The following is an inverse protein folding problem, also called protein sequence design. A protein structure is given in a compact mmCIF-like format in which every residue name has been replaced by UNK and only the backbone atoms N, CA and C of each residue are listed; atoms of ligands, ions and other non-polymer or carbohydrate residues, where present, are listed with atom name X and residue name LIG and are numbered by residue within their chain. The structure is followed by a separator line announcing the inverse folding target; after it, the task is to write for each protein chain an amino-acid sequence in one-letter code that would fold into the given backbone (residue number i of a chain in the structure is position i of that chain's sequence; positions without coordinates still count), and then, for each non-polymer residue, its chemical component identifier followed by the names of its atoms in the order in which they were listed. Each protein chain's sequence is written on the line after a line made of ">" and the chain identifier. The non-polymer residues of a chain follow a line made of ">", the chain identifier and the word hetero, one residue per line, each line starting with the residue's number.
data_IF_964679377607
#
_entry.id   IF_964679377607
#
_cell.length_a   1.000
_cell.length_b   1.000
_cell.length_c   1.000
_cell.angle_alpha   90.00
_cell.angle_beta   90.00
_cell.angle_gamma   90.00
#
_symmetry.space_group_name_H-M   'P 1'
#
loop_
_entity.id
_entity.type
_entity.pdbx_description
1 polymer ?
#
# COMPACT_ATOMS: atom_id res chain seq x y z
N UNK A 1 -17.28 5.75 -27.30
CA UNK A 1 -15.83 5.55 -26.09
C UNK A 1 -16.66 4.86 -24.99
N UNK A 2 -16.67 3.65 -24.72
CA UNK A 2 -17.41 3.16 -23.60
C UNK A 2 -16.01 3.68 -22.39
N UNK A 3 -16.41 4.52 -21.46
CA UNK A 3 -16.49 4.96 -20.66
C UNK A 3 -16.36 3.90 -19.40
N UNK A 4 -15.44 3.20 -18.86
CA UNK A 4 -15.15 2.11 -18.32
C UNK A 4 -15.12 2.82 -16.88
N UNK A 5 -16.38 2.56 -15.79
CA UNK A 5 -16.61 3.18 -14.29
C UNK A 5 -14.91 2.26 -13.83
N UNK A 6 -13.87 2.77 -13.89
CA UNK A 6 -12.86 2.14 -13.35
C UNK A 6 -12.60 3.48 -12.06
N UNK A 7 -12.17 2.67 -10.64
CA UNK A 7 -11.37 3.30 -9.72
C UNK A 7 -10.00 2.94 -9.40
N UNK A 8 -9.03 4.08 -9.58
CA UNK A 8 -8.04 3.39 -9.26
C UNK A 8 -7.18 4.26 -7.98
N UNK A 9 -7.11 3.32 -6.72
CA UNK A 9 -6.52 3.58 -5.77
C UNK A 9 -5.38 3.29 -5.52
N UNK A 10 -4.29 4.05 -5.00
CA UNK A 10 -2.76 3.31 -4.35
C UNK A 10 -3.11 2.96 -2.85
N UNK A 11 -3.12 1.52 -2.27
CA UNK A 11 -3.42 1.30 -0.97
C UNK A 11 -1.68 1.14 -0.22
N UNK A 12 -1.27 1.64 1.01
CA UNK A 12 -0.25 1.59 1.18
C UNK A 12 -0.84 0.65 2.78
N UNK A 13 -0.66 -0.50 3.09
CA UNK A 13 -0.95 -1.04 3.79
C UNK A 13 -0.35 -0.77 5.56
N UNK A 14 1.01 -0.08 5.21
CA UNK A 14 1.94 0.14 6.31
C UNK A 14 3.28 -1.00 6.15
N UNK A 15 3.78 -1.23 7.40
CA UNK A 15 4.54 -2.42 7.79
C UNK A 15 3.96 -3.85 7.95
N UNK A 16 3.83 -4.67 7.55
CA UNK A 16 3.12 -5.85 7.66
C UNK A 16 4.12 -7.37 7.46
N UNK A 17 4.33 -7.47 8.66
CA UNK A 17 5.11 -8.65 9.21
C UNK A 17 4.57 -9.67 8.42
N UNK A 18 5.60 -10.62 8.53
CA UNK A 18 5.20 -12.17 8.56
C UNK A 18 4.79 -12.41 6.83
N UNK A 19 4.89 -11.67 5.98
CA UNK A 19 5.22 -11.90 4.27
C UNK A 19 6.76 -11.99 3.97
N UNK A 20 6.72 -12.66 2.58
CA UNK A 20 7.46 -13.17 1.97
C UNK A 20 8.58 -11.61 1.44
N UNK A 21 8.22 -9.94 1.90
CA UNK A 21 8.80 -9.46 1.13
C UNK A 21 10.60 -9.57 2.10
N UNK A 22 10.49 -9.64 3.23
CA UNK A 22 11.95 -10.00 3.95
C UNK A 22 12.82 -11.18 3.79
N UNK A 23 12.77 -12.06 2.14
CA UNK A 23 13.64 -13.22 2.59
C UNK A 23 14.50 -12.62 1.94
N UNK A 24 15.31 -11.71 1.36
CA UNK A 24 16.59 -11.15 0.98
C UNK A 24 17.04 -10.40 2.61
N UNK A 25 16.68 -10.71 3.64
CA UNK A 25 17.59 -10.13 4.81
C UNK A 25 18.60 -11.39 5.02
N UNK A 26 19.24 -10.75 6.46
CA UNK A 26 20.21 -11.70 6.74
C UNK A 26 19.39 -12.57 7.77
N UNK A 27 19.94 -13.50 8.21
CA UNK A 27 19.14 -14.69 8.97
C UNK A 27 18.39 -14.04 10.61
N UNK A 28 19.27 -12.82 11.10
CA UNK A 28 19.16 -12.46 12.49
C UNK A 28 17.99 -11.46 12.00
N UNK A 29 17.73 -10.82 10.86
CA UNK A 29 16.79 -9.76 10.59
C UNK A 29 16.07 -10.49 9.93
N UNK A 30 15.95 -11.76 9.56
CA UNK A 30 14.79 -12.29 8.94
C UNK A 30 14.43 -13.19 10.09
N UNK A 31 15.07 -13.64 11.45
CA UNK A 31 13.99 -13.80 12.22
C UNK A 31 13.27 -13.05 13.47
N UNK A 32 14.27 -11.73 13.42
CA UNK A 32 13.51 -10.48 14.18
C UNK A 32 12.30 -10.36 13.21
N UNK A 33 12.25 -9.87 11.93
CA UNK A 33 11.13 -10.00 10.88
C UNK A 33 10.03 -11.02 10.99
N UNK A 34 9.80 -12.51 11.28
CA UNK A 34 9.34 -13.14 11.64
C UNK A 34 8.78 -12.95 13.27
N UNK A 35 9.59 -12.62 13.99
CA UNK A 35 8.74 -12.55 15.89
C UNK A 35 7.86 -10.96 15.50
N UNK A 36 8.53 -10.29 15.15
CA UNK A 36 7.14 -9.09 14.23
C UNK A 36 6.10 -9.53 13.95
N UNK A 37 5.89 -10.50 13.32
CA UNK A 37 4.71 -11.24 12.89
C UNK A 37 4.21 -11.59 13.88
N UNK A 38 4.45 -12.11 14.89
CA UNK A 38 3.83 -12.95 16.06
C UNK A 38 3.02 -11.89 16.86
N UNK A 39 1.77 -12.24 17.46
CA UNK A 39 1.24 -11.75 18.65
C UNK A 39 2.30 -10.81 20.02
N UNK A 40 3.45 -11.25 20.15
CA UNK A 40 4.63 -10.75 20.75
C UNK A 40 5.27 -9.34 20.59
N UNK A 41 4.97 -8.49 18.97
CA UNK A 41 4.56 -7.30 19.03
C UNK A 41 3.67 -6.57 19.34
N UNK A 42 2.88 -7.27 19.64
CA UNK A 42 1.33 -6.38 19.85
C UNK A 42 1.39 -5.23 21.07
N UNK A 43 1.90 -4.74 21.58
CA UNK A 43 2.57 -3.67 22.49
C UNK A 43 3.16 -2.71 21.13
N UNK A 44 4.01 -3.09 20.70
CA UNK A 44 4.46 -2.00 19.42
C UNK A 44 3.61 -1.55 18.07
N UNK A 45 2.60 -2.60 17.83
CA UNK A 45 1.33 -2.30 16.90
C UNK A 45 0.97 -0.88 18.21
N UNK A 46 0.56 -1.03 18.97
CA UNK A 46 -0.56 0.13 19.99
C UNK A 46 0.29 1.50 19.60
N UNK A 47 1.91 1.44 19.33
CA UNK A 47 2.57 2.90 19.40
C UNK A 47 2.93 3.32 18.30
N UNK A 48 3.22 2.31 17.63
CA UNK A 48 3.37 2.92 15.90
C UNK A 48 2.63 2.39 14.94
N UNK A 49 2.02 3.39 14.44
CA UNK A 49 0.82 3.38 13.50
C UNK A 49 0.55 2.91 12.22
N UNK A 50 2.02 2.43 11.42
CA UNK A 50 2.18 2.05 10.48
C UNK A 50 2.44 0.67 10.37
N UNK A 51 2.49 -0.06 11.58
CA UNK A 51 2.27 -1.83 11.85
C UNK A 51 0.87 -1.99 11.87
N UNK A 52 0.79 -2.70 10.92
CA UNK A 52 -0.73 -3.71 10.47
C UNK A 52 -0.31 -5.25 10.38
N UNK A 53 -1.23 -5.75 11.08
CA UNK A 53 -1.18 -7.39 10.87
C UNK A 53 -1.62 -7.57 9.44
N UNK A 54 -1.46 -8.94 8.69
CA UNK A 54 -1.78 -9.52 7.80
C UNK A 54 -3.47 -9.87 7.49
N UNK A 55 -3.72 -10.42 8.08
CA UNK A 55 -5.54 -10.07 8.45
C UNK A 55 -5.70 -8.88 8.44
N UNK A 56 -5.90 -7.94 9.15
CA UNK A 56 -6.28 -6.02 8.93
C UNK A 56 -6.27 -5.77 8.12
N UNK A 57 -4.84 -6.18 7.25
CA UNK A 57 -4.61 -5.65 6.39
C UNK A 57 -5.49 -6.08 5.03
N UNK A 58 -5.65 -7.21 5.00
CA UNK A 58 -6.09 -8.09 3.98
C UNK A 58 -7.94 -7.43 4.11
N UNK A 59 -8.40 -7.61 5.15
CA UNK A 59 -9.75 -7.10 5.34
C UNK A 59 -9.79 -5.47 4.93
N UNK A 60 -9.22 -4.75 4.88
CA UNK A 60 -9.03 -3.13 4.50
C UNK A 60 -8.92 -3.25 3.14
N UNK A 61 -8.06 -4.00 2.72
CA UNK A 61 -7.92 -4.58 1.03
C UNK A 61 -8.82 -5.00 0.14
N UNK A 62 -9.83 -5.96 0.98
CA UNK A 62 -11.10 -6.17 0.52
C UNK A 62 -12.27 -5.42 0.64
N UNK A 63 -12.26 -4.47 1.71
CA UNK A 63 -13.59 -3.99 1.19
C UNK A 63 -13.43 -2.65 0.94
N UNK A 64 -11.80 -1.87 0.33
CA UNK A 64 -11.79 -1.13 -0.75
C UNK A 64 -12.25 -1.42 -2.16
N UNK A 65 -11.56 -2.91 -2.30
CA UNK A 65 -11.60 -3.62 -3.35
C UNK A 65 -12.86 -3.93 -3.93
N UNK A 66 -13.85 -4.08 -3.08
CA UNK A 66 -15.34 -4.28 -2.98
C UNK A 66 -16.11 -3.06 -2.70
N UNK A 67 -15.82 -2.00 -3.03
CA UNK A 67 -16.61 -0.51 -2.99
C UNK A 67 -17.37 -0.23 -2.05
N UNK A 68 -16.92 -0.81 -0.46
CA UNK A 68 -17.28 -0.59 0.93
C UNK A 68 -17.07 -0.32 1.55
N UNK A 69 -16.29 0.95 1.29
CA UNK A 69 -15.71 1.75 2.13
C UNK A 69 -15.76 3.42 1.09
N UNK A 70 -16.42 4.32 1.31
CA UNK A 70 -16.70 5.94 0.54
C UNK A 70 -15.13 6.40 0.00
N UNK A 71 -14.66 6.28 -0.68
CA UNK A 71 -13.38 7.44 -0.91
C UNK A 71 -13.92 8.58 -1.22
N UNK A 72 -13.35 9.03 -0.06
CA UNK A 72 -13.38 10.75 -0.36
C UNK A 72 -12.58 11.23 -2.21
N UNK A 73 -13.90 12.60 -2.40
CA UNK A 73 -13.43 12.99 -3.54
C UNK A 73 -12.24 13.67 -3.82
N UNK A 74 -11.60 13.43 -4.94
CA UNK A 74 -9.69 13.79 -5.05
C UNK A 74 -9.28 13.08 -4.63
N UNK A 75 -9.26 12.05 -3.73
CA UNK A 75 -7.81 11.11 -3.24
C UNK A 75 -7.90 9.55 -3.83
N UNK A 76 -6.71 9.70 -4.60
CA UNK A 76 -5.90 8.75 -5.04
C UNK A 76 -4.71 7.46 -4.40
N UNK A 77 -4.34 8.01 -2.72
CA UNK A 77 -3.85 7.58 -2.13
C UNK A 77 -4.44 6.96 -0.69
N UNK A 78 -4.72 6.20 -0.33
CA UNK A 78 -4.93 5.49 1.34
C UNK A 78 -3.80 4.70 1.29
N UNK A 79 -4.03 5.09 3.28
CA UNK A 79 -3.00 4.38 4.05
C UNK A 79 -3.76 3.91 5.17
N UNK A 80 -3.31 2.36 5.71
CA UNK A 80 -3.53 2.01 6.60
C UNK A 80 -3.40 2.11 7.80
N UNK A 81 -3.52 2.88 8.64
CA UNK A 81 -2.53 3.54 10.34
C UNK A 81 -3.49 2.86 11.23
N UNK A 82 -3.08 2.31 12.33
CA UNK A 82 -3.91 1.60 13.63
C UNK A 82 -4.52 0.87 13.04
N UNK A 83 -4.72 0.07 11.86
CA UNK A 83 -5.67 -0.77 11.70
C UNK A 83 -6.92 0.10 10.87
N UNK A 84 -7.29 1.34 10.92
CA UNK A 84 -8.27 2.59 9.90
C UNK A 84 -7.40 2.79 8.37
N UNK A 85 -8.50 3.28 8.28
CA UNK A 85 -8.23 3.91 6.45
C UNK A 85 -7.94 5.26 6.66
N UNK A 86 -7.18 5.73 6.26
CA UNK A 86 -6.54 7.34 6.26
C UNK A 86 -6.02 7.70 4.71
N UNK A 87 -6.30 8.95 4.92
CA UNK A 87 -5.98 9.55 3.70
C UNK A 87 -5.20 10.54 3.46
N UNK A 88 -4.14 10.74 3.35
CA UNK A 88 -2.68 11.52 3.71
C UNK A 88 -2.45 11.86 1.90
N UNK A 89 -1.76 12.97 1.96
CA UNK A 89 -1.57 13.50 0.95
C UNK A 89 -0.23 12.30 0.42
N UNK A 90 -0.40 12.33 -0.96
CA UNK A 90 1.16 11.40 -1.36
C UNK A 90 2.60 12.35 -1.41
N UNK A 91 3.42 11.69 -1.43
CA UNK A 91 5.00 12.94 -1.62
C UNK A 91 4.78 13.72 -2.50
N UNK A 92 5.94 14.69 -2.34
CA UNK A 92 5.54 16.09 -3.63
C UNK A 92 5.71 15.19 -5.16
N UNK A 93 6.78 14.28 -4.63
CA UNK A 93 7.62 13.43 -5.92
C UNK A 93 5.97 12.73 -7.09
N UNK A 94 5.30 11.79 -5.76
CA UNK A 94 4.07 11.40 -6.26
C UNK A 94 3.30 11.96 -7.26
N UNK A 95 2.88 13.39 -6.30
CA UNK A 95 2.14 14.59 -6.85
C UNK A 95 2.36 15.52 -7.88
N UNK A 96 3.68 15.02 -8.65
CA UNK A 96 4.80 15.98 -9.83
C UNK A 96 4.25 15.08 -10.91
N UNK A 97 2.87 16.09 -12.05
CA UNK A 97 2.33 15.02 -13.00
C UNK A 97 3.80 15.39 -14.47
N UNK A 98 4.71 15.43 -14.33
CA UNK A 98 5.47 15.32 -15.61
C UNK A 98 6.27 14.46 -15.17
N UNK A 99 6.73 14.10 -13.66
CA UNK A 99 7.48 12.60 -13.41
C UNK A 99 6.83 11.68 -13.57
N UNK A 100 4.97 11.45 -13.33
CA UNK A 100 3.74 10.85 -13.66
C UNK A 100 4.35 10.12 -14.97
N UNK A 101 3.75 11.42 -16.11
CA UNK A 101 3.67 11.27 -17.35
C UNK A 101 4.79 10.64 -18.14
N UNK A 102 6.23 11.10 -17.65
CA UNK A 102 7.48 10.42 -17.82
C UNK A 102 7.56 9.06 -17.58
N UNK A 103 7.31 8.47 -16.65
CA UNK A 103 7.19 7.00 -15.95
C UNK A 103 6.53 6.04 -16.71
N UNK A 104 4.75 6.51 -17.09
CA UNK A 104 4.05 6.14 -18.45
C UNK A 104 5.04 5.51 -19.37
N UNK A 105 5.00 6.34 -20.16
CA UNK A 105 5.45 6.40 -21.25
C UNK A 105 6.93 6.11 -21.26
N UNK A 106 7.77 6.05 -20.44
CA UNK A 106 8.87 5.09 -20.60
C UNK A 106 8.77 3.90 -20.34
N UNK A 107 7.96 3.97 -19.13
CA UNK A 107 7.70 2.03 -18.99
C UNK A 107 6.61 1.58 -20.00
N UNK A 108 6.28 2.16 -21.04
CA UNK A 108 5.43 1.93 -22.24
C UNK A 108 6.29 1.21 -22.90
N UNK A 109 7.07 2.12 -23.39
CA UNK A 109 8.82 2.22 -24.19
C UNK A 109 9.13 0.35 -23.71
N UNK A 110 9.40 0.50 -22.70
CA UNK A 110 10.22 -0.68 -21.84
C UNK A 110 9.56 -1.85 -21.98
N UNK A 111 8.35 -1.84 -22.19
CA UNK A 111 7.35 -3.52 -22.13
C UNK A 111 6.81 -3.55 -23.48
N UNK A 112 7.61 -2.32 -25.04
CA UNK A 112 6.71 -2.50 -26.09
C UNK A 112 5.49 -2.22 -26.59
N UNK A 113 4.56 -0.96 -25.62
CA UNK A 113 3.32 -1.00 -25.89
C UNK A 113 3.56 0.34 -27.11
N UNK A 114 2.44 0.05 -27.88
CA UNK A 114 1.98 1.23 -28.43
C UNK A 114 1.61 2.58 -28.07
N UNK A 115 2.07 3.40 -28.61
CA UNK A 115 1.80 5.02 -28.09
C UNK A 115 0.66 5.55 -28.32
#
# INVERSE_FOLDING_TARGET
>A
MLERSLSALAFCPGQVFGTGLATNLSLPRRIAWKIMGTPVSAPLRRVVPTLNTAATTGSALARLALGQVPIPTGRTYVALRRGALTWPDPSELARDEEATRALWRDSADLVGLPR
#
